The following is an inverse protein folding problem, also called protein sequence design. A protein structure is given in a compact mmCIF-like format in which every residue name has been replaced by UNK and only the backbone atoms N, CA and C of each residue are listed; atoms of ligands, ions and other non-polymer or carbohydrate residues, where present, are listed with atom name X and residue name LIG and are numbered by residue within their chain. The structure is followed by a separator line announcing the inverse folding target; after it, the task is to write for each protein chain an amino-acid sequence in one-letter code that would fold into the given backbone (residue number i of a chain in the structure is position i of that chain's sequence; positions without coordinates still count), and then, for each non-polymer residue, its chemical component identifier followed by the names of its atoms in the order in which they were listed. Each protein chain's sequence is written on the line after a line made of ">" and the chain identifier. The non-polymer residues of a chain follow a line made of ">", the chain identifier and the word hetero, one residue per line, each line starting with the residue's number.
data_IF_425145479312
#
_entry.id   IF_425145479312
#
_cell.length_a   1.000
_cell.length_b   1.000
_cell.length_c   1.000
_cell.angle_alpha   90.00
_cell.angle_beta   90.00
_cell.angle_gamma   90.00
#
_symmetry.space_group_name_H-M   'P 1'
#
loop_
_entity.id
_entity.type
_entity.pdbx_description
1 polymer ?
#
# COMPACT_ATOMS: atom_id res chain seq x y z
N UNK A 1 -7.91 -40.16 -9.93
CA UNK A 1 -7.35 -38.38 -9.69
C UNK A 1 -6.64 -37.89 -10.66
N UNK A 2 -5.35 -38.36 -11.13
CA UNK A 2 -4.79 -37.80 -11.81
C UNK A 2 -5.54 -37.57 -12.90
N UNK A 3 -6.30 -38.57 -13.65
CA UNK A 3 -6.48 -38.17 -15.12
C UNK A 3 -7.43 -36.81 -14.68
N UNK A 4 -8.41 -36.76 -13.91
CA UNK A 4 -9.00 -35.39 -13.68
C UNK A 4 -8.24 -34.06 -13.47
N UNK A 5 -6.91 -34.10 -12.97
CA UNK A 5 -6.04 -33.34 -12.43
C UNK A 5 -5.40 -32.95 -13.59
N UNK A 6 -5.15 -33.94 -14.57
CA UNK A 6 -4.29 -33.61 -16.30
C UNK A 6 -5.19 -32.78 -16.93
N UNK A 7 -6.90 -32.96 -17.09
CA UNK A 7 -7.80 -32.59 -18.11
C UNK A 7 -7.94 -30.85 -17.28
N UNK A 8 -8.33 -30.82 -15.80
CA UNK A 8 -8.47 -29.55 -15.48
C UNK A 8 -6.99 -28.55 -15.71
N UNK A 9 -5.80 -29.03 -15.83
CA UNK A 9 -5.12 -28.30 -15.73
C UNK A 9 -4.63 -27.95 -17.61
N UNK A 10 -5.23 -28.51 -18.51
CA UNK A 10 -5.21 -28.41 -19.60
C UNK A 10 -6.59 -26.90 -20.22
N UNK A 11 -7.38 -26.77 -18.79
CA UNK A 11 -8.47 -25.90 -18.83
C UNK A 11 -8.09 -24.43 -18.15
N UNK A 12 -6.75 -25.09 -17.74
CA UNK A 12 -6.45 -23.18 -16.58
C UNK A 12 -5.36 -22.72 -17.44
N UNK A 13 -5.57 -21.64 -17.22
CA UNK A 13 -4.87 -20.85 -18.30
C UNK A 13 -3.05 -20.97 -17.78
N UNK A 14 -2.14 -20.78 -18.75
CA UNK A 14 -1.03 -21.11 -17.93
C UNK A 14 -0.72 -19.48 -17.28
N UNK A 15 -0.98 -18.16 -17.47
CA UNK A 15 -0.40 -17.45 -17.07
C UNK A 15 -1.10 -17.16 -15.35
N UNK A 16 -2.44 -18.05 -15.23
CA UNK A 16 -3.16 -18.36 -13.79
C UNK A 16 -2.84 -18.93 -13.48
N UNK A 17 -1.95 -20.35 -13.49
CA UNK A 17 -1.13 -21.53 -12.77
C UNK A 17 -0.04 -20.81 -12.53
N UNK A 18 0.79 -19.62 -13.39
CA UNK A 18 2.25 -19.39 -12.99
C UNK A 18 1.62 -18.22 -11.61
N UNK A 19 0.61 -17.50 -12.00
CA UNK A 19 0.38 -16.13 -10.69
C UNK A 19 0.01 -17.02 -9.12
N UNK A 20 -0.65 -18.32 -9.27
CA UNK A 20 -0.98 -19.03 -8.38
C UNK A 20 0.37 -19.86 -7.46
N UNK A 21 1.44 -20.26 -8.50
CA UNK A 21 2.56 -20.56 -7.76
C UNK A 21 3.77 -19.72 -7.47
N UNK A 22 3.82 -17.83 -7.87
CA UNK A 22 4.44 -17.09 -7.78
C UNK A 22 3.56 -16.31 -6.59
N UNK A 23 2.60 -15.98 -6.68
CA UNK A 23 1.95 -15.29 -5.35
C UNK A 23 2.52 -15.83 -3.75
N UNK A 24 2.62 -17.11 -3.39
CA UNK A 24 3.11 -17.63 -2.39
C UNK A 24 4.91 -17.28 -2.05
N UNK A 25 5.40 -17.23 -3.05
CA UNK A 25 6.82 -17.17 -3.31
C UNK A 25 7.11 -16.02 -3.00
N UNK A 26 6.62 -14.61 -3.82
CA UNK A 26 6.32 -13.48 -3.66
C UNK A 26 6.10 -12.82 -2.44
N UNK A 27 5.18 -13.28 -2.00
CA UNK A 27 4.30 -12.91 -0.32
C UNK A 27 5.34 -13.27 0.64
N UNK A 28 5.75 -14.13 0.94
CA UNK A 28 6.54 -15.03 1.96
C UNK A 28 8.10 -14.73 1.95
N UNK A 29 8.97 -14.22 0.75
CA UNK A 29 10.21 -14.54 0.46
C UNK A 29 10.74 -12.97 -0.15
N UNK A 30 9.85 -13.20 -1.09
CA UNK A 30 10.74 -11.80 -2.04
C UNK A 30 10.38 -10.44 -1.13
N UNK A 31 9.01 -10.33 -0.65
CA UNK A 31 8.65 -8.94 -0.35
C UNK A 31 9.55 -8.56 1.20
N UNK A 32 8.95 -9.59 2.01
CA UNK A 32 9.84 -9.61 2.85
C UNK A 32 11.04 -9.14 2.96
N UNK A 33 11.67 -9.73 2.41
CA UNK A 33 13.65 -9.89 2.11
C UNK A 33 13.35 -7.97 1.73
N UNK A 34 12.83 -7.79 0.52
CA UNK A 34 12.87 -6.36 -0.23
C UNK A 34 12.81 -5.64 0.81
N UNK A 35 11.96 -5.46 1.95
CA UNK A 35 11.21 -4.55 2.44
C UNK A 35 12.41 -4.70 3.95
N UNK A 36 13.15 -6.02 4.15
CA UNK A 36 14.01 -5.85 5.37
C UNK A 36 15.55 -5.32 4.61
N UNK A 37 15.71 -5.47 3.39
CA UNK A 37 16.79 -4.49 2.53
C UNK A 37 16.81 -3.51 2.55
N UNK A 38 15.33 -3.01 2.43
CA UNK A 38 15.02 -1.54 1.99
C UNK A 38 14.56 -0.60 3.45
N UNK A 39 14.15 -1.15 4.06
CA UNK A 39 13.74 -0.79 5.70
C UNK A 39 14.62 -0.22 6.57
N UNK A 40 16.00 -0.38 6.28
CA UNK A 40 17.05 0.07 7.04
C UNK A 40 17.24 1.25 7.04
N UNK A 41 16.98 2.44 8.22
CA UNK A 41 16.85 3.61 8.53
C UNK A 41 17.83 3.42 9.69
N UNK A 42 18.52 4.71 8.62
CA UNK A 42 19.38 5.43 9.85
C UNK A 42 18.94 6.56 11.24
N UNK A 43 19.26 6.34 12.38
CA UNK A 43 18.69 7.06 13.48
C UNK A 43 19.60 8.06 13.47
N UNK A 44 20.90 7.97 13.07
CA UNK A 44 21.50 9.28 13.22
C UNK A 44 21.53 10.24 13.01
N UNK A 45 21.74 11.21 14.00
CA UNK A 45 21.10 13.00 13.51
C UNK A 45 19.82 13.01 13.94
N UNK A 46 18.70 12.28 14.45
CA UNK A 46 17.37 12.67 14.78
C UNK A 46 17.18 13.38 15.74
N UNK A 47 17.02 14.59 15.10
CA UNK A 47 16.95 15.94 15.35
C UNK A 47 15.34 15.92 15.60
N UNK A 48 14.03 16.33 16.44
CA UNK A 48 12.53 16.64 16.41
C UNK A 48 13.06 18.08 15.47
N UNK A 49 13.50 18.81 15.71
CA UNK A 49 13.96 19.79 14.26
C UNK A 49 14.14 19.45 13.33
N UNK A 50 14.46 18.27 12.88
CA UNK A 50 14.62 18.13 11.12
C UNK A 50 14.11 16.85 11.15
N UNK A 51 12.96 17.01 11.38
CA UNK A 51 11.68 16.34 10.37
C UNK A 51 11.79 16.82 9.52
N UNK A 52 12.49 16.65 8.27
CA UNK A 52 13.18 17.21 7.02
C UNK A 52 11.62 17.25 6.32
N UNK A 53 11.57 18.46 5.65
CA UNK A 53 10.62 18.92 4.83
C UNK A 53 10.07 17.55 4.07
N UNK A 54 11.09 16.98 3.19
CA UNK A 54 10.71 15.52 2.82
C UNK A 54 10.00 14.47 3.39
N UNK A 55 10.46 14.28 4.82
CA UNK A 55 9.87 13.12 5.35
C UNK A 55 8.11 14.00 5.56
N UNK A 56 8.23 14.70 6.17
CA UNK A 56 6.84 15.07 6.40
C UNK A 56 6.00 15.16 5.07
N UNK A 57 6.87 15.68 3.33
CA UNK A 57 6.23 15.73 2.50
C UNK A 57 5.75 14.45 2.06
N UNK A 58 6.55 13.44 2.16
CA UNK A 58 5.93 12.19 1.97
C UNK A 58 5.05 11.35 3.04
N UNK A 59 5.07 11.77 3.93
CA UNK A 59 4.09 11.41 4.53
C UNK A 59 2.59 11.88 4.55
N UNK A 60 2.17 13.63 4.12
CA UNK A 60 1.59 14.18 3.89
C UNK A 60 0.75 13.41 2.67
N UNK A 61 1.81 13.28 1.79
CA UNK A 61 1.35 12.89 -0.02
C UNK A 61 0.74 11.47 0.31
N UNK A 62 1.43 10.21 0.87
CA UNK A 62 0.89 8.98 0.75
C UNK A 62 0.16 8.91 1.73
N UNK A 63 -0.81 9.41 2.82
CA UNK A 63 -1.53 9.29 3.61
C UNK A 63 -2.72 10.31 3.24
N UNK A 64 -2.42 11.54 3.25
CA UNK A 64 -3.57 12.32 2.71
C UNK A 64 -3.74 12.30 0.92
N UNK A 65 -2.65 12.50 0.41
CA UNK A 65 -2.41 12.49 -1.00
C UNK A 65 -3.52 10.67 -1.47
N UNK A 66 -2.59 9.83 -1.14
CA UNK A 66 -3.65 8.09 -1.65
C UNK A 66 -5.01 8.19 -1.40
N UNK A 67 -5.11 8.22 0.27
CA UNK A 67 -6.29 8.53 0.83
C UNK A 67 -7.64 8.97 -0.33
N UNK A 68 -7.47 10.38 -0.52
CA UNK A 68 -7.99 11.75 -1.24
C UNK A 68 -8.03 11.48 -2.13
N UNK A 69 -7.14 11.05 -2.80
CA UNK A 69 -7.14 10.55 -4.73
C UNK A 69 -8.20 9.34 -4.51
N UNK A 70 -8.04 8.14 -3.93
CA UNK A 70 -8.91 7.03 -4.16
C UNK A 70 -10.00 7.33 -3.67
N UNK A 71 -10.17 7.93 -2.41
CA UNK A 71 -11.65 8.46 -2.25
C UNK A 71 -12.65 9.42 -3.29
N UNK A 72 -12.09 10.49 -3.76
CA UNK A 72 -12.32 11.42 -4.78
C UNK A 72 -12.84 10.76 -5.78
N UNK A 73 -11.83 9.52 -6.50
CA UNK A 73 -12.14 9.40 -7.78
C UNK A 73 -12.91 8.08 -7.65
N UNK A 74 -13.39 7.60 -6.81
CA UNK A 74 -14.22 6.32 -6.63
C UNK A 74 -15.73 7.43 -6.47
N UNK A 75 -15.75 8.30 -5.49
CA UNK A 75 -17.16 9.34 -5.54
C UNK A 75 -17.32 9.59 -6.35
N UNK A 76 -16.73 10.21 -7.42
CA UNK A 76 -17.04 10.58 -8.47
C UNK A 76 -17.32 9.13 -9.54
N UNK A 77 -17.09 8.74 -9.70
CA UNK A 77 -17.39 7.77 -10.42
C UNK A 77 -18.85 6.75 -10.50
N UNK A 78 -19.04 6.51 -8.63
CA UNK A 78 -20.31 6.62 -8.39
C UNK A 78 -21.07 7.96 -8.50
N UNK A 79 -21.24 8.94 -8.18
CA UNK A 79 -22.06 10.47 -7.99
C UNK A 79 -22.58 10.22 -9.79
N UNK A 80 -21.40 10.12 -10.90
CA UNK A 80 -21.57 10.17 -12.49
C UNK A 80 -22.71 8.99 -12.71
N UNK A 81 -22.91 7.79 -12.40
CA UNK A 81 -23.77 6.80 -12.40
C UNK A 81 -22.83 5.75 -13.28
N UNK A 82 -21.23 5.83 -12.82
CA UNK A 82 -20.61 4.80 -14.15
C UNK A 82 -21.07 4.01 -13.63
N UNK A 83 -20.85 3.85 -12.47
CA UNK A 83 -20.69 2.29 -11.22
C UNK A 83 -21.38 2.94 -10.16
N UNK A 84 -22.16 1.16 -10.55
CA UNK A 84 -23.13 1.34 -8.76
C UNK A 84 -22.68 0.65 -7.87
N UNK A 85 -23.01 1.71 -6.51
CA UNK A 85 -22.22 1.06 -5.30
C UNK A 85 -22.97 -0.46 -4.88
N UNK A 86 -22.35 -1.59 -4.48
CA UNK A 86 -22.85 -2.95 -4.21
C UNK A 86 -23.33 -2.83 -3.28
N UNK A 87 -24.77 -3.92 -2.63
CA UNK A 87 -25.95 -3.41 -1.89
C UNK A 87 -25.18 -3.53 -0.74
N UNK A 88 -24.06 -3.80 -0.36
CA UNK A 88 -23.53 -4.04 1.35
C UNK A 88 -22.56 -3.06 1.28
N UNK A 89 -22.04 -2.11 1.15
CA UNK A 89 -21.19 -1.21 0.89
C UNK A 89 -21.64 0.25 1.03
N UNK A 90 -20.46 0.84 2.19
CA UNK A 90 -21.55 2.27 2.29
C UNK A 90 -20.69 3.53 2.02
N UNK A 91 -20.74 4.07 1.93
CA UNK A 91 -19.69 5.41 2.16
C UNK A 91 -19.04 5.87 3.15
N UNK A 92 -19.27 5.33 4.13
CA UNK A 92 -18.20 5.27 5.30
C UNK A 92 -17.27 4.06 5.64
N UNK A 93 -17.68 3.08 5.01
CA UNK A 93 -16.93 1.49 4.46
C UNK A 93 -15.80 2.17 3.65
N UNK A 94 -16.71 2.85 2.32
CA UNK A 94 -15.07 2.93 1.29
C UNK A 94 -14.17 4.18 1.63
N UNK A 95 -14.85 5.54 2.24
CA UNK A 95 -13.81 6.22 2.86
C UNK A 95 -12.75 5.25 4.40
N UNK A 96 -13.42 4.25 5.02
CA UNK A 96 -12.31 3.82 5.43
C UNK A 96 -11.01 2.46 4.96
N UNK A 97 -11.45 2.31 3.58
CA UNK A 97 -10.98 1.44 2.59
C UNK A 97 -9.75 2.36 2.00
N UNK A 98 -10.54 4.07 1.64
CA UNK A 98 -9.64 4.53 0.99
C UNK A 98 -7.85 4.84 1.94
N UNK A 99 -8.35 4.70 3.22
CA UNK A 99 -7.45 5.21 4.07
C UNK A 99 -6.72 4.08 4.29
N UNK A 100 -6.99 2.69 4.38
CA UNK A 100 -5.87 1.75 4.11
C UNK A 100 -5.31 1.45 2.56
N UNK A 101 -5.89 1.89 1.69
CA UNK A 101 -4.90 2.19 0.25
C UNK A 101 -4.16 3.17 0.63
N UNK A 102 -4.01 4.11 1.64
CA UNK A 102 -2.89 5.00 1.92
C UNK A 102 -1.56 4.21 1.99
N UNK A 103 -1.53 2.78 2.37
CA UNK A 103 -0.36 1.64 2.79
C UNK A 103 0.31 1.77 1.47
N UNK A 104 1.49 2.43 1.60
CA UNK A 104 2.58 2.72 0.20
C UNK A 104 3.50 1.87 0.62
N UNK A 105 3.76 1.46 2.00
CA UNK A 105 5.38 0.72 2.07
C UNK A 105 6.26 0.20 0.92
N UNK A 106 6.09 -0.63 0.48
CA UNK A 106 7.37 -1.62 -0.41
C UNK A 106 7.08 -0.91 -1.72
N UNK A 107 6.15 -0.11 -2.16
CA UNK A 107 6.11 0.24 -3.68
C UNK A 107 6.76 2.18 -3.53
N UNK A 108 6.13 2.61 -2.12
CA UNK A 108 6.96 3.57 -1.79
C UNK A 108 8.07 3.70 -1.09
N UNK A 109 8.92 2.82 -0.52
CA UNK A 109 10.40 2.37 -0.75
C UNK A 109 10.92 1.81 -1.60
N UNK A 110 10.30 1.22 -2.57
CA UNK A 110 10.79 1.08 -3.70
C UNK A 110 11.01 2.63 -4.65
N UNK A 111 10.31 3.63 -5.16
CA UNK A 111 10.12 4.39 -5.53
C UNK A 111 11.09 5.84 -5.14
N UNK A 112 11.16 5.93 -3.49
CA UNK A 112 12.33 6.68 -3.18
C UNK A 112 13.85 6.03 -3.16
N UNK A 113 14.19 4.77 -3.04
CA UNK A 113 14.97 4.50 -3.38
C UNK A 113 15.66 4.73 -5.06
N UNK A 114 14.88 4.65 -5.85
CA UNK A 114 14.70 5.16 -7.71
C UNK A 114 15.09 6.76 -7.70
N UNK A 115 14.26 7.55 -6.26
CA UNK A 115 14.38 8.44 -6.55
C UNK A 115 15.90 9.57 -6.15
N UNK A 116 16.18 9.04 -4.52
CA UNK A 116 16.97 9.18 -4.06
C UNK A 116 18.65 8.44 -3.72
N UNK A 117 18.43 7.27 -4.19
CA UNK A 117 19.70 6.17 -4.14
C UNK A 117 20.84 6.48 -4.98
N UNK A 118 20.93 7.02 -5.36
CA UNK A 118 22.04 8.03 -6.59
C UNK A 118 22.61 9.18 -6.25
N UNK A 119 21.93 9.55 -5.13
CA UNK A 119 22.63 11.28 -5.40
C UNK A 119 22.45 12.24 -4.02
N UNK A 120 21.45 11.79 -3.06
CA UNK A 120 21.42 12.03 -2.11
C UNK A 120 20.66 10.95 -0.95
N UNK A 121 21.68 10.40 -0.15
CA UNK A 121 21.57 9.79 0.44
C UNK A 121 20.95 9.65 1.73
N UNK A 122 20.82 11.52 2.56
CA UNK A 122 20.28 11.40 3.76
C UNK A 122 18.90 12.00 2.98
N UNK A 123 18.27 12.78 2.09
CA UNK A 123 17.01 12.68 1.34
C UNK A 123 16.65 11.24 1.08
N UNK A 124 16.89 10.48 1.12
CA UNK A 124 16.59 9.17 0.91
C UNK A 124 16.28 8.34 2.18
N UNK A 125 17.27 8.85 3.28
CA UNK A 125 16.69 8.01 4.73
C UNK A 125 15.48 8.90 5.27
N UNK A 126 15.32 9.95 5.17
CA UNK A 126 14.43 10.93 5.00
C UNK A 126 12.72 10.84 4.99
N UNK A 127 13.12 10.24 3.44
CA UNK A 127 11.88 9.44 2.56
C UNK A 127 11.41 8.30 3.34
N UNK A 128 12.38 7.36 3.46
CA UNK A 128 12.22 6.49 3.86
C UNK A 128 11.10 6.14 5.23
N UNK A 129 11.71 7.12 6.05
CA UNK A 129 11.38 7.46 7.68
C UNK A 129 9.33 8.31 7.09
N UNK A 130 9.65 8.96 6.34
CA UNK A 130 7.76 9.31 6.40
C UNK A 130 6.93 7.99 5.13
N UNK A 131 7.26 7.45 4.45
CA UNK A 131 6.99 6.10 4.36
C UNK A 131 6.51 5.18 5.36
N UNK A 132 7.41 4.66 6.23
CA UNK A 132 6.94 3.75 7.08
C UNK A 132 5.72 4.90 8.27
N UNK A 133 6.14 5.96 8.70
CA UNK A 133 5.47 6.02 9.46
C UNK A 133 3.89 6.43 8.85
N UNK A 134 4.26 7.06 7.89
CA UNK A 134 2.89 7.17 7.09
C UNK A 134 2.16 5.48 6.55
N UNK A 135 2.42 4.83 6.59
CA UNK A 135 2.02 3.37 6.25
C UNK A 135 1.45 2.78 7.80
N UNK A 136 2.26 3.04 8.17
CA UNK A 136 1.69 2.71 9.99
C UNK A 136 0.67 3.52 10.23
N UNK A 137 0.41 5.00 10.32
CA UNK A 137 -0.37 5.29 10.14
C UNK A 137 -1.75 5.22 9.69
N UNK A 138 -1.67 5.10 8.58
CA UNK A 138 -2.59 5.30 7.54
C UNK A 138 -3.01 3.52 7.69
N UNK A 139 -2.59 2.74 7.94
CA UNK A 139 -2.69 1.11 8.30
C UNK A 139 -3.86 1.25 9.50
N UNK A 140 -3.01 1.87 11.00
CA UNK A 140 -3.71 2.19 11.88
C UNK A 140 -5.21 2.64 11.99
N UNK A 141 -4.86 4.26 11.09
CA UNK A 141 -6.19 4.75 11.41
C UNK A 141 -7.63 4.09 10.40
N UNK A 142 -6.94 3.58 9.39
CA UNK A 142 -8.04 2.86 8.73
C UNK A 142 -8.33 1.28 8.95
N UNK A 143 -7.62 0.68 10.10
CA UNK A 143 -8.37 -0.04 10.64
C UNK A 143 -9.10 -0.12 12.15
N UNK A 144 -8.65 1.18 12.43
CA UNK A 144 -9.48 1.49 13.80
C UNK A 144 -11.03 2.04 13.14
N UNK A 145 -10.86 2.68 11.66
CA UNK A 145 -12.04 3.43 11.63
C UNK A 145 -12.60 2.51 10.92
N UNK A 146 -12.49 1.41 10.12
CA UNK A 146 -13.43 0.49 9.29
C UNK A 146 -13.73 -0.89 11.19
N UNK A 147 -13.14 -1.17 11.72
CA UNK A 147 -13.39 -1.83 12.84
C UNK A 147 -14.60 -1.47 13.63
N UNK A 148 -14.84 0.18 13.83
CA UNK A 148 -15.93 1.10 14.13
C UNK A 148 -17.13 0.83 13.23
N UNK A 149 -16.58 0.74 12.02
CA UNK A 149 -17.45 1.01 11.06
C UNK A 149 -18.13 -0.57 10.76
N UNK A 150 -17.60 -1.54 11.10
CA UNK A 150 -18.16 -2.79 10.86
C UNK A 150 -18.85 -3.21 11.79
N UNK A 151 -18.56 -2.83 13.15
CA UNK A 151 -19.16 -3.00 14.48
C UNK A 151 -20.74 -2.25 14.57
N UNK A 152 -21.30 -2.30 13.44
CA UNK A 152 -22.80 -1.65 13.48
C UNK A 152 -23.54 -2.36 12.30
#
# INVERSE_FOLDING_TARGET
>A
MKYIESVSDKAISPLQSLDDNLGPIVNFFILPTFAFANAGISFDGFSFSAIGSVSLAVFLGLVIGKSMGIFLFTWTAISSKLFKMPNHLNYKLLFGVSILGGIGFTVSLFIASLSYGGTEPQLLNDAKMGIIFGSLFAGVSGFLYLKKALAK
#
